data_IF_105780123311
#
_entry.id   IF_105780123311
#
_cell.length_a   1.000
_cell.length_b   1.000
_cell.length_c   1.000
_cell.angle_alpha   90.00
_cell.angle_beta   90.00
_cell.angle_gamma   90.00
#
_symmetry.space_group_name_H-M   'P 1'
#
loop_
_entity.id
_entity.type
_entity.pdbx_description
1 polymer ?
#
# COMPACT_ATOMS: atom_id res chain seq x y z
N UNK A 1 -3.58 -16.58 -1.66
CA UNK A 1 -4.45 -16.75 -2.99
C UNK A 1 -3.86 -14.97 -3.27
N UNK A 2 -4.10 -15.20 -4.67
CA UNK A 2 -3.84 -13.26 -4.97
C UNK A 2 -5.29 -12.68 -4.57
N UNK A 3 -5.15 -11.80 -3.79
CA UNK A 3 -5.87 -10.88 -3.44
C UNK A 3 -6.00 -9.75 -4.41
N UNK A 4 -4.72 -8.66 -4.31
CA UNK A 4 -4.91 -7.68 -4.67
C UNK A 4 -3.32 -8.02 -5.81
N UNK A 5 -3.28 -6.97 -7.13
CA UNK A 5 -2.03 -7.05 -7.86
C UNK A 5 -2.20 -5.61 -8.68
N UNK A 6 -0.65 -4.83 -8.06
CA UNK A 6 -0.78 -3.36 -9.06
C UNK A 6 0.41 -3.09 -9.09
N UNK A 7 0.57 -2.13 -10.16
CA UNK A 7 1.96 -1.89 -10.64
C UNK A 7 1.85 -0.32 -10.46
N UNK A 8 3.35 0.60 -9.93
CA UNK A 8 3.61 1.78 -9.41
C UNK A 8 3.72 2.64 -11.19
N UNK A 9 3.06 3.57 -11.20
CA UNK A 9 2.59 4.43 -12.25
C UNK A 9 3.96 5.81 -12.10
N UNK A 10 3.49 6.15 -10.58
CA UNK A 10 4.51 7.70 -10.51
C UNK A 10 4.25 7.58 -8.87
N UNK A 11 5.25 8.09 -8.28
CA UNK A 11 5.05 8.81 -7.42
C UNK A 11 5.37 10.50 -6.99
N UNK A 12 4.39 10.82 -6.45
CA UNK A 12 4.75 12.22 -5.80
C UNK A 12 5.67 12.75 -4.76
N UNK A 13 6.31 14.17 -4.85
CA UNK A 13 7.61 14.54 -4.66
C UNK A 13 7.64 14.08 -2.89
N UNK A 14 6.54 14.45 -2.42
CA UNK A 14 6.27 14.25 -0.89
C UNK A 14 6.06 12.86 -0.78
N UNK A 15 5.55 11.73 -1.67
CA UNK A 15 5.31 10.45 -0.80
C UNK A 15 6.75 9.63 -0.62
N UNK A 16 7.48 10.51 -1.64
CA UNK A 16 9.44 9.36 -1.28
C UNK A 16 9.59 9.82 -0.24
N UNK A 17 9.20 11.09 0.81
CA UNK A 17 9.71 11.38 1.84
C UNK A 17 8.87 10.75 2.92
N UNK A 18 7.55 10.28 2.54
CA UNK A 18 6.81 9.52 3.44
C UNK A 18 7.54 8.18 3.48
N UNK A 19 8.19 7.55 2.50
CA UNK A 19 8.68 6.28 2.24
C UNK A 19 10.03 6.33 3.29
N UNK A 20 10.59 7.12 3.51
CA UNK A 20 11.60 7.68 4.67
C UNK A 20 11.31 7.40 6.11
N UNK A 21 10.17 7.99 6.19
CA UNK A 21 9.43 7.72 7.52
C UNK A 21 8.08 6.21 7.82
N UNK A 22 9.14 4.62 6.76
CA UNK A 22 8.19 3.76 6.69
C UNK A 22 6.75 3.78 6.16
N UNK A 23 6.01 4.65 5.61
CA UNK A 23 4.91 5.09 5.24
C UNK A 23 4.78 5.42 4.05
N UNK A 24 3.83 4.59 3.38
CA UNK A 24 3.63 4.39 1.90
C UNK A 24 1.89 4.75 1.57
N UNK A 25 1.89 5.87 0.96
CA UNK A 25 0.48 6.43 0.43
C UNK A 25 0.27 6.01 -0.94
N UNK A 26 -0.65 4.99 -1.51
CA UNK A 26 -1.01 4.52 -2.32
C UNK A 26 -2.69 5.38 -2.62
N UNK A 27 -2.68 5.20 -3.93
CA UNK A 27 -3.73 5.52 -4.68
C UNK A 27 -3.94 4.85 -6.09
N UNK A 28 -5.08 4.83 -6.64
CA UNK A 28 -5.59 4.67 -7.85
C UNK A 28 -5.12 5.64 -9.07
N UNK A 29 -5.49 5.22 -10.24
CA UNK A 29 -5.28 6.55 -11.19
C UNK A 29 -6.41 7.61 -11.11
N UNK A 30 -7.88 7.25 -10.39
CA UNK A 30 -8.73 8.20 -10.05
C UNK A 30 -8.26 9.46 -9.11
N UNK A 31 -6.88 9.55 -8.65
CA UNK A 31 -6.18 10.16 -7.40
C UNK A 31 -6.85 11.67 -8.04
N UNK A 32 -7.29 12.64 -6.96
CA UNK A 32 -7.51 13.87 -7.81
C UNK A 32 -5.63 14.85 -7.34
N UNK A 33 -5.74 15.65 -8.07
CA UNK A 33 -4.58 16.39 -7.96
C UNK A 33 -3.48 16.51 -7.01
N UNK A 34 -4.60 17.06 -6.16
CA UNK A 34 -4.26 17.79 -4.55
C UNK A 34 -3.77 16.79 -4.00
N UNK A 35 -3.97 15.75 -3.85
CA UNK A 35 -3.09 14.43 -3.65
C UNK A 35 -2.34 13.48 -4.14
N UNK A 36 -1.77 13.90 -5.38
CA UNK A 36 -1.05 13.22 -6.24
C UNK A 36 0.40 13.33 -5.70
N UNK A 37 0.51 14.24 -5.08
CA UNK A 37 1.79 14.96 -4.69
C UNK A 37 2.72 14.33 -3.24
N UNK A 38 1.06 13.44 -2.64
CA UNK A 38 1.77 13.13 -1.78
C UNK A 38 1.84 11.14 -1.62
N UNK A 39 1.24 11.00 -2.67
CA UNK A 39 0.54 9.63 -2.87
C UNK A 39 1.57 8.72 -4.04
N UNK A 40 1.70 7.39 -4.04
CA UNK A 40 2.42 6.73 -4.97
C UNK A 40 0.80 6.30 -5.56
N UNK A 41 0.77 6.50 -6.70
CA UNK A 41 -0.26 6.61 -8.07
C UNK A 41 0.02 4.74 -8.44
N UNK A 42 -0.60 3.89 -8.73
CA UNK A 42 -0.81 2.78 -8.96
C UNK A 42 -1.60 2.48 -10.54
N UNK A 43 -1.55 1.30 -11.04
CA UNK A 43 -2.32 0.99 -12.24
C UNK A 43 -3.76 0.81 -11.88
N UNK A 44 -4.48 1.19 -10.66
CA UNK A 44 -5.31 0.62 -10.29
C UNK A 44 -5.69 -1.54 -10.46
N UNK A 45 -6.41 -1.86 -9.71
CA UNK A 45 -6.47 -3.59 -10.00
C UNK A 45 -8.08 -3.95 -8.93
N UNK A 46 -8.32 -5.12 -9.50
CA UNK A 46 -9.66 -5.11 -8.92
C UNK A 46 -9.10 -6.00 -7.40
N UNK A 47 -10.14 -6.08 -6.08
CA UNK A 47 -9.63 -6.76 -4.67
C UNK A 47 -10.70 -8.16 -4.99
N UNK A 48 -9.61 -9.04 -5.33
CA UNK A 48 -10.05 -10.65 -5.42
C UNK A 48 -10.65 -11.02 -4.26
N UNK A 49 -9.95 -10.56 -2.91
CA UNK A 49 -9.92 -10.95 -1.67
C UNK A 49 -9.85 -9.92 -0.47
N UNK A 50 -10.11 -10.43 0.80
CA UNK A 50 -9.75 -9.25 1.88
C UNK A 50 -8.56 -9.49 2.31
N UNK A 51 -7.79 -8.40 2.18
CA UNK A 51 -6.34 -8.22 3.29
C UNK A 51 -7.07 -8.65 4.69
N UNK A 52 -5.86 -9.32 5.01
CA UNK A 52 -6.15 -9.76 6.62
C UNK A 52 -5.00 -9.75 6.92
N UNK A 53 -4.48 -10.71 8.27
CA UNK A 53 -3.25 -11.26 9.20
C UNK A 53 -2.74 -12.34 8.04
N UNK A 54 -2.95 -13.07 7.78
CA UNK A 54 -2.83 -14.08 6.72
C UNK A 54 -2.45 -13.73 5.67
N UNK A 55 -2.60 -12.40 5.29
CA UNK A 55 -1.48 -11.74 3.42
C UNK A 55 -0.90 -11.36 3.92
N UNK A 56 0.21 -11.88 3.20
CA UNK A 56 1.28 -11.13 2.50
C UNK A 56 1.32 -10.13 1.55
N UNK A 57 2.35 -9.31 1.74
CA UNK A 57 2.38 -8.12 0.76
C UNK A 57 4.00 -8.40 0.13
N UNK A 58 3.96 -8.78 -1.26
CA UNK A 58 5.38 -8.46 -1.93
C UNK A 58 5.82 -7.45 -3.19
N UNK A 59 6.57 -6.65 -2.63
CA UNK A 59 7.08 -5.63 -3.40
C UNK A 59 8.71 -6.27 -4.16
N UNK A 60 8.57 -6.28 -5.26
CA UNK A 60 9.83 -6.61 -6.03
C UNK A 60 10.14 -8.50 -5.41
N UNK A 61 11.20 -8.10 -4.79
CA UNK A 61 11.65 -9.34 -4.31
C UNK A 61 11.73 -9.25 -2.33
N UNK A 62 11.24 -7.99 -2.01
CA UNK A 62 10.82 -8.18 -0.83
C UNK A 62 9.58 -8.69 0.06
N UNK A 63 9.44 -9.33 0.87
CA UNK A 63 8.03 -10.08 1.23
C UNK A 63 7.58 -9.36 2.99
N UNK A 64 6.67 -8.45 3.16
CA UNK A 64 5.91 -8.36 4.03
C UNK A 64 4.91 -8.97 4.29
N UNK A 65 4.41 -9.21 6.39
CA UNK A 65 3.30 -9.96 6.78
C UNK A 65 2.57 -8.65 7.42
N UNK A 66 1.05 -9.15 6.95
CA UNK A 66 0.03 -8.16 7.79
C UNK A 66 0.06 -8.22 8.80
N UNK A 67 0.35 -7.12 9.48
CA UNK A 67 0.34 -7.34 11.50
C UNK A 67 -0.93 -6.44 11.77
N UNK A 68 -1.80 -5.63 11.10
CA UNK A 68 -3.05 -5.34 11.18
C UNK A 68 -3.43 -4.50 10.14
N UNK A 69 -4.89 -4.79 9.98
CA UNK A 69 -5.80 -3.83 8.92
C UNK A 69 -6.84 -2.80 9.63
N UNK A 70 -6.68 -1.73 9.11
CA UNK A 70 -7.56 -0.95 9.41
C UNK A 70 -9.26 -1.18 8.74
N UNK A 71 -10.15 -0.93 9.58
CA UNK A 71 -11.58 -1.22 9.02
C UNK A 71 -11.71 -0.98 8.29
N UNK A 72 -11.41 0.12 7.03
CA UNK A 72 -12.08 0.86 6.11
C UNK A 72 -10.61 0.63 4.67
N UNK A 73 -9.68 -0.06 5.49
CA UNK A 73 -8.42 -0.37 4.28
C UNK A 73 -8.82 -1.31 3.25
N UNK A 74 -9.57 -2.40 3.04
CA UNK A 74 -10.42 -3.26 2.16
C UNK A 74 -11.08 -2.32 1.45
N UNK A 75 -11.62 -1.62 1.80
CA UNK A 75 -12.64 -1.01 1.16
C UNK A 75 -12.34 -0.04 0.19
N UNK A 76 -11.42 1.01 1.08
CA UNK A 76 -10.77 2.35 0.29
C UNK A 76 -9.27 1.59 -1.04
N UNK A 77 -9.22 0.24 -0.74
CA UNK A 77 -8.30 -0.07 -1.96
C UNK A 77 -9.38 -0.71 -3.06
N UNK A 78 -10.03 -1.02 -2.83
CA UNK A 78 -11.05 -1.82 -3.74
C UNK A 78 -12.03 -0.23 -4.60
N UNK A 79 -12.34 0.40 -3.98
CA UNK A 79 -13.16 1.58 -4.70
C UNK A 79 -11.79 2.44 -5.26
N UNK A 80 -11.22 3.04 -4.42
CA UNK A 80 -9.95 3.93 -4.85
C UNK A 80 -8.49 3.73 -4.45
N UNK A 81 -8.50 2.45 -4.67
CA UNK A 81 -6.99 2.17 -4.98
C UNK A 81 -6.08 2.79 -3.54
N UNK A 82 -6.82 3.02 -2.62
CA UNK A 82 -6.60 4.05 -1.88
C UNK A 82 -6.07 3.36 -0.45
N UNK A 83 -4.75 3.00 0.08
CA UNK A 83 -4.68 2.40 1.55
C UNK A 83 -3.36 2.91 2.36
N UNK A 84 -2.79 3.52 2.81
CA UNK A 84 -1.84 3.44 3.97
C UNK A 84 -1.42 2.49 4.34
N UNK A 85 0.03 2.64 3.71
CA UNK A 85 1.00 1.31 4.09
C UNK A 85 1.39 1.59 5.37
N UNK A 86 2.08 0.90 6.17
CA UNK A 86 3.13 1.24 7.48
C UNK A 86 4.00 0.25 7.77
N UNK A 87 5.35 0.46 7.48
CA UNK A 87 6.15 -0.81 7.69
C UNK A 87 6.65 -0.74 8.92
N UNK A 88 5.97 -0.14 10.10
CA UNK A 88 6.32 -0.69 11.53
C UNK A 88 6.07 -2.19 11.99
N UNK A 89 5.46 -2.93 11.99
CA UNK A 89 5.15 -3.96 12.76
C UNK A 89 3.96 -3.85 13.68
N UNK A 90 3.06 -2.55 13.66
CA UNK A 90 2.34 -2.46 14.58
C UNK A 90 0.91 -3.63 14.74
N UNK A 91 0.60 -4.36 15.79
CA UNK A 91 -0.85 -5.02 15.72
C UNK A 91 -1.58 -4.71 16.06
N UNK A 92 -1.74 -3.19 15.65
CA UNK A 92 -3.30 -2.70 15.82
C UNK A 92 -2.84 -1.36 14.87
N UNK A 93 -3.90 -0.60 13.86
CA UNK A 93 -4.47 -0.21 13.09
C UNK A 93 -4.56 1.23 13.95
N UNK A 94 -3.20 1.98 13.24
CA UNK A 94 -3.51 3.17 13.45
C UNK A 94 -4.29 4.28 13.46
N UNK A 95 -4.93 4.11 12.31
CA UNK A 95 -5.76 4.57 11.60
C UNK A 95 -7.00 3.64 10.66
N UNK A 96 -7.93 4.06 9.91
CA UNK A 96 -9.03 3.32 9.61
C UNK A 96 -8.63 2.51 8.28
N UNK A 97 -7.42 3.47 7.42
CA UNK A 97 -6.94 3.13 6.33
C UNK A 97 -5.86 3.01 6.03
N UNK A 98 -5.08 2.31 7.48
CA UNK A 98 -3.91 1.83 7.51
C UNK A 98 -4.22 0.27 7.48
N UNK A 99 -2.59 -0.35 7.30
CA UNK A 99 -2.27 -1.92 6.75
C UNK A 99 -0.73 -1.55 7.22
N UNK A 100 -0.73 -2.16 8.49
CA UNK A 100 0.87 -2.43 9.16
C UNK A 100 1.18 -3.80 8.48
N UNK A 101 2.62 -3.68 8.30
CA UNK A 101 3.21 -4.89 7.67
C UNK A 101 4.80 -4.88 8.19
N UNK A 102 5.02 -6.00 8.17
CA UNK A 102 6.36 -6.61 9.02
C UNK A 102 7.14 -7.05 8.13
N UNK A 103 8.54 -6.87 8.26
CA UNK A 103 9.39 -6.84 6.80
C UNK A 103 10.94 -6.52 6.91
N UNK A 104 11.47 -6.43 5.23
CA UNK A 104 12.43 -5.61 5.51
C UNK A 104 12.43 -4.23 4.96
N UNK A 105 13.18 -3.17 5.46
CA UNK A 105 13.38 -2.37 4.56
C UNK A 105 12.89 -2.06 3.45
N UNK A 106 11.71 -0.81 3.14
CA UNK A 106 11.73 -0.26 1.76
C UNK A 106 12.19 0.52 1.29
N UNK A 107 13.63 1.06 0.79
CA UNK A 107 14.18 1.51 1.12
C UNK A 107 13.66 2.50 -0.56
N UNK A 108 13.14 1.79 -1.56
CA UNK A 108 12.55 2.43 -3.17
C UNK A 108 11.54 1.77 -2.61
N UNK A 109 10.73 2.95 -3.94
CA UNK A 109 9.64 2.47 -4.49
C UNK A 109 9.53 3.55 -5.89
N UNK A 110 9.28 2.92 -6.98
CA UNK A 110 9.80 3.85 -8.14
C UNK A 110 8.67 2.89 -9.17
N UNK A 111 8.35 3.93 -10.27
CA UNK A 111 7.58 3.16 -11.39
C UNK A 111 8.19 1.98 -11.87
N UNK A 112 7.03 0.88 -12.08
CA UNK A 112 7.30 -0.02 -12.67
C UNK A 112 7.14 -1.50 -11.84
N UNK A 113 7.14 -0.85 -10.41
CA UNK A 113 7.06 -1.44 -9.24
C UNK A 113 5.78 -2.24 -8.73
N UNK A 114 5.48 -3.65 -9.11
CA UNK A 114 4.82 -4.49 -8.62
C UNK A 114 4.31 -4.75 -7.10
N UNK A 115 3.30 -4.59 -7.04
CA UNK A 115 2.88 -4.94 -5.66
C UNK A 115 2.03 -5.49 -5.74
N UNK A 116 1.85 -6.86 -4.93
CA UNK A 116 1.26 -8.24 -4.68
C UNK A 116 0.67 -8.76 -3.26
N UNK A 117 -0.35 -8.31 -2.79
CA UNK A 117 -1.04 -9.01 -1.83
C UNK A 117 -1.57 -10.17 -1.97
N UNK A 118 -1.80 -11.25 -1.24
CA UNK A 118 -1.89 -12.99 -1.59
C UNK A 118 -1.23 -13.58 -0.77
#
# INVERSE_FOLDING_TARGET
MLQYQTTILSAGDYAKDSLHDDMVILFGPSAPDAVKEYCFIHSGSSLYGLIDHNTTLLIGDLGFVVTAVGSVANQNLAELGHVTLKFDGQRTPELPGTIHLLGPKLEVLQHGDVLMFG
#
